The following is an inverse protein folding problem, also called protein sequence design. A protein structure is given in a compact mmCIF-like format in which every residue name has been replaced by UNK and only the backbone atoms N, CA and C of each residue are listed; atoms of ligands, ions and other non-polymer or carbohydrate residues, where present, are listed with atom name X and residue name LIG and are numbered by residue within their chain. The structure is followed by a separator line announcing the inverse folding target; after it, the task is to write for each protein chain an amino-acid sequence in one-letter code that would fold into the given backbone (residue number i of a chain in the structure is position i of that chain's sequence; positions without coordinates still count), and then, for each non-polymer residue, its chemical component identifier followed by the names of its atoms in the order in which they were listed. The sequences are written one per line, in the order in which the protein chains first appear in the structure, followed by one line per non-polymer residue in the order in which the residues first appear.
data_IF_031829947404
#
_entry.id   IF_031829947404
#
_cell.length_a   1.000
_cell.length_b   1.000
_cell.length_c   1.000
_cell.angle_alpha   90.00
_cell.angle_beta   90.00
_cell.angle_gamma   90.00
#
_symmetry.space_group_name_H-M   'P 1'
#
loop_
_entity.id
_entity.type
_entity.pdbx_description
1 polymer ?
#
# COMPACT_ATOMS: atom_id res chain seq x y z
N UNK A 1 -3.71 37.62 9.56
CA UNK A 1 -4.02 37.04 8.59
C UNK A 1 -4.01 35.95 8.36
N UNK A 2 -4.11 34.80 9.23
CA UNK A 2 -3.84 33.27 8.94
C UNK A 2 -4.82 32.71 8.26
N UNK A 3 -4.79 32.75 6.61
CA UNK A 3 -5.16 31.96 5.77
C UNK A 3 -5.77 30.45 6.36
N UNK A 4 -7.16 30.23 6.86
CA UNK A 4 -7.56 29.26 6.47
C UNK A 4 -7.36 28.74 5.20
N UNK A 5 -6.64 26.95 5.59
CA UNK A 5 -6.52 26.45 4.29
C UNK A 5 -7.92 25.87 4.34
N UNK A 6 -8.40 25.63 3.30
CA UNK A 6 -9.33 24.80 2.67
C UNK A 6 -9.38 23.16 2.94
N UNK A 7 -10.56 22.81 3.30
CA UNK A 7 -10.06 20.94 3.81
C UNK A 7 -11.16 20.85 3.03
N UNK A 8 -11.17 19.31 3.32
CA UNK A 8 -12.42 17.93 2.71
C UNK A 8 -11.58 16.99 3.16
N UNK A 9 -12.90 16.14 3.83
CA UNK A 9 -13.26 15.38 4.70
C UNK A 9 -13.04 14.27 3.72
N UNK A 10 -11.77 13.11 3.61
CA UNK A 10 -11.78 12.56 2.29
C UNK A 10 -12.20 10.62 2.81
N UNK A 11 -12.89 9.77 2.09
CA UNK A 11 -13.03 8.65 2.60
C UNK A 11 -11.64 7.46 1.72
N UNK A 12 -11.20 6.89 2.62
CA UNK A 12 -10.81 5.71 1.99
C UNK A 12 -10.96 4.22 2.23
N UNK A 13 -10.58 3.38 1.14
CA UNK A 13 -10.79 1.97 1.57
C UNK A 13 -10.27 1.14 0.97
N UNK A 14 -9.36 -0.07 2.12
CA UNK A 14 -8.07 -0.29 1.33
C UNK A 14 -8.46 -1.64 1.79
N UNK A 15 -8.75 -2.87 0.62
CA UNK A 15 -9.00 -3.84 0.79
C UNK A 15 -7.69 -4.85 0.38
N UNK A 16 -7.12 -5.99 1.40
CA UNK A 16 -5.82 -6.62 1.50
C UNK A 16 -6.02 -8.18 1.63
N UNK A 17 -5.00 -8.82 1.16
CA UNK A 17 -5.23 -10.09 1.03
C UNK A 17 -3.80 -10.65 1.32
N UNK A 18 -3.62 -11.85 1.36
CA UNK A 18 -2.27 -12.44 1.37
C UNK A 18 -1.64 -13.64 1.01
N UNK A 19 -0.67 -14.14 0.90
CA UNK A 19 -0.24 -15.60 0.58
C UNK A 19 0.96 -15.83 1.47
N UNK A 20 1.24 -16.82 2.34
CA UNK A 20 1.90 -17.11 3.59
C UNK A 20 1.80 -18.84 3.63
N UNK A 21 2.90 -19.34 4.01
CA UNK A 21 3.19 -20.79 4.88
C UNK A 21 3.01 -20.90 6.50
N UNK A 22 3.78 -19.86 6.95
CA UNK A 22 3.72 -19.94 7.77
C UNK A 22 3.51 -18.88 8.97
N UNK A 23 4.18 -17.23 8.60
CA UNK A 23 3.17 -16.64 9.38
C UNK A 23 2.59 -15.79 8.70
N UNK A 24 1.77 -14.51 8.77
CA UNK A 24 0.83 -13.62 8.02
C UNK A 24 2.19 -12.66 7.80
N UNK A 25 1.70 -11.93 6.29
CA UNK A 25 2.53 -10.62 6.35
C UNK A 25 2.01 -9.39 7.36
N UNK A 26 2.86 -8.81 7.80
CA UNK A 26 2.41 -7.83 8.69
C UNK A 26 2.54 -6.37 7.75
N UNK A 27 1.80 -5.46 7.62
CA UNK A 27 1.92 -4.52 6.81
C UNK A 27 1.51 -3.21 8.10
N UNK A 28 1.51 -1.80 7.40
CA UNK A 28 1.21 -0.84 7.85
C UNK A 28 0.76 0.20 6.77
N UNK A 29 -0.73 0.82 7.27
CA UNK A 29 -1.14 1.92 6.25
C UNK A 29 -0.84 3.14 6.55
N UNK A 30 -0.16 4.02 5.86
CA UNK A 30 -0.14 5.77 6.48
C UNK A 30 -0.65 6.66 5.66
N UNK A 31 -0.80 7.72 6.06
CA UNK A 31 -1.41 8.88 5.05
C UNK A 31 -0.59 9.90 5.57
N UNK A 32 0.13 10.66 4.52
CA UNK A 32 1.16 11.47 5.24
C UNK A 32 2.28 11.35 5.68
N UNK A 33 2.50 10.10 6.13
CA UNK A 33 3.67 9.45 7.15
C UNK A 33 2.55 9.14 8.68
N UNK A 34 1.76 9.62 8.44
CA UNK A 34 0.82 9.51 10.27
C UNK A 34 0.27 7.63 10.15
N UNK A 35 0.66 7.15 10.91
CA UNK A 35 0.19 5.74 10.52
C UNK A 35 -1.33 5.73 11.31
N UNK A 36 -2.20 4.93 9.93
CA UNK A 36 -3.71 4.64 10.05
C UNK A 36 -4.05 3.25 10.90
N UNK A 37 -3.18 2.10 10.41
CA UNK A 37 -3.61 0.94 11.30
C UNK A 37 -1.99 -0.06 10.84
N UNK A 38 -1.88 -0.75 11.91
CA UNK A 38 -0.70 -1.76 11.46
C UNK A 38 -1.25 -3.22 12.23
N UNK A 39 -0.90 -3.94 11.60
CA UNK A 39 -1.37 -5.36 11.89
C UNK A 39 -0.99 -6.37 10.82
N UNK A 40 -1.57 -7.79 11.14
CA UNK A 40 -0.96 -8.80 10.04
C UNK A 40 -2.47 -9.00 8.85
N UNK A 41 -2.04 -9.23 7.95
CA UNK A 41 -2.68 -10.07 6.97
C UNK A 41 -2.88 -11.65 7.72
N UNK A 42 -4.45 -11.89 7.77
CA UNK A 42 -4.51 -13.84 7.92
C UNK A 42 -5.40 -13.93 6.85
N UNK A 43 -6.02 -13.41 6.21
CA UNK A 43 -7.04 -13.53 4.98
C UNK A 43 -6.17 -13.95 3.95
N UNK A 44 -5.92 -15.18 3.25
CA UNK A 44 -5.62 -15.76 2.48
C UNK A 44 -6.12 -15.41 1.29
N UNK A 45 -5.64 -14.96 -0.03
CA UNK A 45 -5.86 -15.33 -1.63
C UNK A 45 -6.83 -16.26 -1.51
N UNK A 46 -6.17 -17.82 -1.55
CA UNK A 46 -6.62 -18.78 -1.54
C UNK A 46 -8.00 -19.33 -0.87
N UNK A 47 -8.44 -18.79 0.31
CA UNK A 47 -9.46 -18.54 0.75
C UNK A 47 -10.42 -17.99 0.02
N UNK A 48 -10.33 -16.71 -0.58
CA UNK A 48 -11.15 -15.55 -0.88
C UNK A 48 -11.47 -14.73 -0.07
N UNK A 49 -10.71 -14.97 1.26
CA UNK A 49 -11.54 -14.16 2.35
C UNK A 49 -9.92 -12.49 2.43
N UNK A 50 -10.59 -11.60 2.75
CA UNK A 50 -10.11 -10.23 2.58
C UNK A 50 -10.39 -9.25 3.54
N UNK A 51 -9.36 -8.57 4.39
CA UNK A 51 -8.80 -7.46 5.28
C UNK A 51 -9.45 -6.06 4.33
N UNK A 52 -10.41 -5.48 4.77
CA UNK A 52 -11.09 -4.28 4.44
C UNK A 52 -10.78 -3.31 5.34
N UNK A 53 -9.63 -2.50 5.13
CA UNK A 53 -9.66 -0.90 6.13
C UNK A 53 -10.40 0.19 5.59
N UNK A 54 -11.42 0.72 6.61
CA UNK A 54 -12.04 2.27 6.17
C UNK A 54 -11.76 3.12 6.86
N UNK A 55 -11.21 4.41 6.66
CA UNK A 55 -11.14 5.32 7.30
C UNK A 55 -11.28 7.03 6.64
N UNK A 56 -10.99 7.71 7.62
CA UNK A 56 -12.03 9.36 6.65
C UNK A 56 -10.58 9.90 7.38
N UNK A 57 -10.38 10.95 6.73
CA UNK A 57 -9.61 12.20 7.20
C UNK A 57 -10.06 13.95 6.85
N UNK A 58 -9.90 14.36 7.81
CA UNK A 58 -9.88 15.73 6.98
C UNK A 58 -8.83 16.34 6.42
N UNK A 59 -8.32 16.55 5.30
CA UNK A 59 -6.84 17.04 4.61
C UNK A 59 -7.30 18.42 4.19
N UNK A 60 -5.92 18.68 4.11
CA UNK A 60 -5.97 20.23 3.67
C UNK A 60 -6.01 20.55 2.11
N UNK A 61 -6.09 21.51 1.56
CA UNK A 61 -5.95 21.75 -0.21
C UNK A 61 -4.83 21.41 -0.17
N UNK A 62 -4.24 20.83 -1.39
CA UNK A 62 -2.59 20.30 -1.52
C UNK A 62 -2.39 18.60 -2.07
N UNK A 63 -1.10 18.75 -2.23
CA UNK A 63 0.04 17.23 -2.02
C UNK A 63 -0.35 16.26 -0.97
N UNK A 64 -0.85 15.35 -0.86
CA UNK A 64 -0.97 14.24 -0.26
C UNK A 64 -0.62 12.87 -0.70
N UNK A 65 -0.44 11.58 0.14
CA UNK A 65 0.52 10.49 0.09
C UNK A 65 -0.16 9.72 0.63
N UNK A 66 -1.00 8.34 0.13
CA UNK A 66 -1.22 7.18 1.02
C UNK A 66 -0.08 6.66 1.09
N UNK A 67 -0.11 5.46 1.73
CA UNK A 67 1.51 4.52 1.84
C UNK A 67 1.25 3.15 2.48
N UNK A 68 1.15 2.35 1.51
CA UNK A 68 0.97 0.71 2.21
C UNK A 68 2.33 -0.36 1.63
N UNK A 69 2.68 -0.43 3.34
CA UNK A 69 4.21 -1.37 3.35
C UNK A 69 3.80 -2.87 3.78
N UNK A 70 4.98 -3.68 3.26
CA UNK A 70 5.01 -4.68 3.80
C UNK A 70 6.34 -4.27 4.70
N UNK A 71 6.55 -5.13 5.78
CA UNK A 71 7.36 -4.89 7.19
C UNK A 71 7.39 -6.35 7.80
N UNK A 72 9.10 -5.98 7.97
CA UNK A 72 9.30 -7.37 9.04
C UNK A 72 9.25 -8.81 8.59
N UNK A 73 9.31 -8.83 6.84
CA UNK A 73 9.97 -9.99 5.97
C UNK A 73 10.72 -10.58 6.35
N UNK A 74 11.21 -11.49 6.76
CA UNK A 74 12.43 -11.88 7.00
C UNK A 74 12.26 -13.14 6.00
N UNK A 75 13.97 -13.34 5.60
CA UNK A 75 14.63 -14.94 4.91
C UNK A 75 13.73 -16.05 5.17
N UNK A 76 13.29 -16.49 6.23
CA UNK A 76 12.29 -17.74 6.56
C UNK A 76 10.87 -17.78 6.30
N UNK A 77 10.35 -16.04 5.79
CA UNK A 77 9.08 -16.28 5.05
C UNK A 77 9.33 -16.41 3.48
N UNK A 78 10.33 -16.69 2.68
CA UNK A 78 10.74 -17.24 1.30
C UNK A 78 11.60 -18.31 1.63
N UNK A 79 11.68 -19.46 2.52
CA UNK A 79 12.57 -19.99 2.45
C UNK A 79 12.48 -20.43 0.83
N UNK A 80 14.46 -20.58 0.48
CA UNK A 80 14.91 -21.78 -0.47
C UNK A 80 15.25 -22.63 -0.86
N UNK A 81 15.74 -23.64 -2.01
CA UNK A 81 16.67 -24.76 -1.60
C UNK A 81 17.85 -24.35 -1.95
N UNK A 82 18.72 -25.86 -2.10
CA UNK A 82 19.83 -25.64 -2.51
C UNK A 82 20.41 -24.53 -3.45
N UNK A 83 19.68 -24.94 -4.93
CA UNK A 83 19.47 -24.53 -6.04
C UNK A 83 19.35 -23.14 -6.33
N UNK A 84 18.69 -22.39 -5.02
CA UNK A 84 17.86 -21.11 -5.26
C UNK A 84 16.82 -21.04 -5.17
N UNK A 85 15.85 -22.07 -5.70
CA UNK A 85 14.38 -21.69 -5.95
C UNK A 85 13.91 -21.57 -4.66
N UNK A 86 12.79 -20.62 -4.70
CA UNK A 86 11.98 -20.54 -3.61
C UNK A 86 10.73 -21.82 -4.00
N UNK A 87 10.93 -21.69 -2.34
CA UNK A 87 10.10 -23.17 -2.00
C UNK A 87 8.37 -22.73 -1.62
N UNK A 88 8.10 -21.45 -0.74
CA UNK A 88 7.54 -20.98 -0.32
C UNK A 88 7.84 -19.80 -0.21
N UNK A 89 6.31 -18.20 0.03
CA UNK A 89 6.72 -16.64 -0.32
C UNK A 89 5.93 -16.21 0.96
N UNK A 90 5.77 -15.07 1.69
CA UNK A 90 5.15 -14.27 1.89
C UNK A 90 4.72 -13.54 1.05
N UNK A 91 3.54 -13.19 0.68
CA UNK A 91 3.23 -11.90 0.05
C UNK A 91 2.35 -11.01 0.35
N UNK A 92 1.73 -9.60 0.78
CA UNK A 92 1.11 -9.11 0.53
C UNK A 92 0.20 -8.31 -0.35
N UNK A 93 -0.58 -8.72 -0.70
CA UNK A 93 -1.76 -8.12 -1.52
C UNK A 93 -2.40 -7.07 -1.65
N UNK A 94 -2.74 -5.88 -2.03
CA UNK A 94 -3.36 -4.60 -2.59
C UNK A 94 -4.32 -4.68 -3.30
N UNK A 95 -5.37 -5.53 -3.27
CA UNK A 95 -6.43 -5.77 -3.81
C UNK A 95 -7.52 -4.88 -4.82
N UNK A 96 -7.15 -3.64 -3.85
CA UNK A 96 -8.27 -2.44 -4.20
C UNK A 96 -8.19 -1.09 -3.10
N UNK A 97 -7.89 -0.12 -3.67
CA UNK A 97 -8.35 0.94 -3.29
C UNK A 97 -9.12 2.04 -3.44
N UNK A 98 -10.04 2.44 -2.74
CA UNK A 98 -11.03 3.65 -2.64
C UNK A 98 -10.96 4.82 -2.13
N UNK A 99 -11.03 6.27 -2.91
CA UNK A 99 -10.80 7.25 -2.69
C UNK A 99 -12.45 8.05 -3.01
N UNK A 100 -13.31 8.34 -1.42
CA UNK A 100 -14.35 9.00 -1.70
C UNK A 100 -15.70 8.11 -2.98
N UNK A 101 -15.31 6.75 -2.40
CA UNK A 101 -16.39 5.91 -3.10
C UNK A 101 -15.71 5.23 -4.79
N UNK A 102 -14.53 6.16 -5.36
CA UNK A 102 -14.65 5.88 -6.30
C UNK A 102 -13.00 4.76 -6.16
N UNK A 103 -12.99 3.54 -6.57
CA UNK A 103 -11.76 2.59 -7.09
C UNK A 103 -10.78 3.47 -7.61
N UNK A 104 -9.48 2.72 -7.54
CA UNK A 104 -8.80 3.11 -8.54
C UNK A 104 -8.34 2.80 -9.66
N UNK A 105 -8.57 1.48 -9.24
CA UNK A 105 -8.33 0.51 -10.65
C UNK A 105 -6.91 0.82 -11.58
N UNK A 106 -7.56 1.19 -12.80
CA UNK A 106 -6.54 1.45 -13.69
C UNK A 106 -5.52 2.54 -13.01
N UNK A 107 -5.72 3.68 -12.54
CA UNK A 107 -5.17 4.28 -11.85
C UNK A 107 -3.66 3.95 -10.74
N UNK A 108 -4.29 3.14 -10.04
CA UNK A 108 -3.58 2.36 -8.89
C UNK A 108 -1.91 1.41 -9.62
N UNK A 109 -2.45 1.23 -10.80
CA UNK A 109 -1.47 0.99 -12.19
C UNK A 109 -0.72 2.03 -12.34
N UNK A 110 -1.11 3.19 -12.82
CA UNK A 110 -0.75 4.22 -13.38
C UNK A 110 0.10 5.22 -12.87
N UNK A 111 -0.16 5.33 -11.79
CA UNK A 111 0.44 6.29 -10.52
C UNK A 111 1.31 5.93 -9.32
N UNK A 112 0.72 4.40 -8.75
CA UNK A 112 1.22 4.08 -7.85
C UNK A 112 2.36 3.22 -8.14
N UNK A 113 3.56 3.57 -6.97
CA UNK A 113 5.25 3.65 -7.15
C UNK A 113 5.16 2.40 -6.18
N UNK A 114 6.14 1.56 -6.44
CA UNK A 114 6.68 0.55 -5.12
C UNK A 114 8.05 0.96 -5.02
N UNK A 115 8.44 1.15 -3.88
CA UNK A 115 9.98 1.39 -3.42
C UNK A 115 10.06 0.45 -2.14
N UNK A 116 10.80 -0.22 -2.47
CA UNK A 116 12.21 -1.56 -1.82
C UNK A 116 12.81 -1.11 -0.90
N UNK A 117 12.66 -1.51 0.30
CA UNK A 117 13.25 -1.05 1.85
C UNK A 117 14.75 -1.92 1.36
N UNK A 118 16.13 -0.77 0.98
CA UNK A 118 16.90 -1.26 1.47
C UNK A 118 17.76 -1.50 2.92
N UNK A 119 18.54 -2.16 3.02
CA UNK A 119 18.86 -2.63 3.98
C UNK A 119 19.52 -1.61 5.00
N UNK A 120 19.38 -1.61 6.82
CA UNK A 120 19.14 -1.15 8.13
C UNK A 120 18.84 0.36 8.10
N UNK A 121 18.12 0.96 7.36
CA UNK A 121 17.95 2.48 7.28
C UNK A 121 16.57 2.97 7.04
N UNK A 122 15.21 2.37 6.53
CA UNK A 122 14.94 2.53 5.66
C UNK A 122 14.54 3.37 5.03
N UNK A 123 15.72 3.12 3.96
CA UNK A 123 15.91 3.75 2.74
C UNK A 123 15.38 3.02 1.69
N UNK A 124 14.56 3.94 0.78
CA UNK A 124 13.72 2.94 -0.18
C UNK A 124 14.04 3.47 -1.27
N UNK A 125 14.66 3.17 -2.06
CA UNK A 125 15.30 2.80 -3.57
C UNK A 125 13.84 2.71 -4.48
N UNK A 126 13.92 3.84 -5.38
CA UNK A 126 12.58 3.40 -6.72
C UNK A 126 13.59 2.26 -7.35
N UNK A 127 13.58 1.17 -7.56
CA UNK A 127 13.28 0.46 -8.36
C UNK A 127 13.00 0.19 -9.71
N UNK A 128 13.96 0.31 -10.63
CA UNK A 128 13.42 0.47 -12.23
C UNK A 128 12.61 -0.52 -12.54
N UNK A 129 11.89 -0.99 -11.49
CA UNK A 129 10.88 -2.40 -12.23
C UNK A 129 9.57 -1.88 -12.92
N UNK A 130 8.92 -2.51 -13.50
CA UNK A 130 8.14 -1.59 -14.38
C UNK A 130 6.88 -2.42 -13.84
N UNK A 131 5.70 -1.84 -13.60
CA UNK A 131 5.04 -2.06 -13.33
C UNK A 131 4.71 -2.12 -11.56
N UNK A 132 4.19 -1.24 -11.45
CA UNK A 132 2.88 -1.67 -9.93
C UNK A 132 2.30 -2.81 -9.37
N UNK A 133 2.84 -3.29 -8.63
CA UNK A 133 2.78 -4.79 -8.10
C UNK A 133 1.82 -4.45 -7.24
N UNK A 134 0.42 -5.04 -7.32
CA UNK A 134 -0.57 -5.38 -5.92
C UNK A 134 0.02 -6.00 -5.42
N UNK A 135 1.12 -7.42 -5.47
CA UNK A 135 1.74 -8.35 -4.92
C UNK A 135 3.13 -7.76 -4.44
N UNK A 136 2.81 -7.13 -2.85
CA UNK A 136 4.67 -6.72 -2.12
C UNK A 136 4.88 -8.13 -1.75
N UNK A 137 5.88 -8.28 -2.08
CA UNK A 137 7.50 -9.32 -1.95
C UNK A 137 8.18 -9.07 -1.14
N UNK A 138 8.93 -8.10 -1.37
CA UNK A 138 9.92 -7.51 -0.14
C UNK A 138 9.77 -6.69 0.75
N UNK A 139 10.03 -6.23 1.88
CA UNK A 139 9.93 -5.22 2.64
C UNK A 139 10.02 -3.66 1.73
N UNK A 140 8.83 -3.09 1.86
CA UNK A 140 8.89 -1.50 1.41
C UNK A 140 7.32 -0.99 1.62
N UNK A 141 7.42 -0.28 0.32
CA UNK A 141 6.15 0.86 0.63
C UNK A 141 5.61 1.11 -0.82
N UNK A 142 4.44 1.02 -1.28
CA UNK A 142 3.79 1.07 -2.14
C UNK A 142 3.18 2.61 -1.96
N UNK A 143 3.08 3.78 -2.78
CA UNK A 143 2.99 4.54 -2.34
C UNK A 143 1.79 5.28 -3.79
N UNK A 144 0.85 6.29 -3.15
CA UNK A 144 0.23 6.95 -4.16
C UNK A 144 0.36 8.45 -3.62
N UNK A 145 0.64 9.39 -4.98
CA UNK A 145 0.54 10.88 -4.73
C UNK A 145 -1.07 11.01 -5.15
N UNK A 146 -1.67 11.70 -4.32
CA UNK A 146 -2.59 12.36 -4.64
C UNK A 146 -3.02 14.06 -4.51
N UNK A 147 -3.94 14.87 -4.60
CA UNK A 147 -4.22 16.39 -4.51
C UNK A 147 -5.35 16.12 -4.16
N UNK A 148 -5.93 16.97 -3.10
CA UNK A 148 -7.03 17.55 -2.57
C UNK A 148 -7.50 18.96 -3.02
N UNK A 149 -8.24 19.21 -3.37
CA UNK A 149 -10.08 18.46 -3.92
C UNK A 149 -9.79 17.08 -4.45
N UNK A 150 -10.26 16.14 -3.49
CA UNK A 150 -9.74 14.89 -4.53
C UNK A 150 -10.52 14.84 -6.07
N UNK A 151 -12.09 14.99 -6.38
CA UNK A 151 -12.57 15.08 -7.09
C UNK A 151 -11.89 15.71 -8.87
N UNK A 152 -11.12 16.74 -8.37
CA UNK A 152 -10.07 17.45 -9.14
C UNK A 152 -8.96 16.63 -9.52
N UNK A 153 -8.49 16.04 -8.80
CA UNK A 153 -7.50 14.91 -8.72
C UNK A 153 -7.84 13.69 -10.24
N UNK A 154 -9.23 13.24 -9.19
CA UNK A 154 -9.76 12.21 -10.42
C UNK A 154 -9.54 12.63 -11.91
N UNK A 155 -10.37 13.67 -12.12
CA UNK A 155 -10.61 14.37 -13.36
C UNK A 155 -9.02 14.35 -14.50
N UNK A 156 -8.11 14.92 -13.66
CA UNK A 156 -7.25 15.18 -14.51
C UNK A 156 -5.93 13.95 -14.70
N UNK A 157 -6.58 12.55 -13.84
CA UNK A 157 -6.10 11.30 -14.21
C UNK A 157 -6.72 10.18 -14.51
N UNK A 158 -8.07 10.31 -14.80
CA UNK A 158 -9.09 9.59 -15.25
C UNK A 158 -9.11 9.27 -17.08
#
# INVERSE_FOLDING_TARGET
MSEELDSELVEFKVILDSVWHNEPPKYQVLLDGELIEFGEVVEKEESGDEKVITFSKDLIEGDHVLQIRLVDKQNRHTPVDENGNILADQLLNIKQIEIDEIELDYLFYQLGKYHKQTATEFVYEEEPLPESYKNLGWNGEWRLNFTVPTYIWFLENL
#
